data_IF_779842574333
#
_entry.id   IF_779842574333
#
_cell.length_a   1.000
_cell.length_b   1.000
_cell.length_c   1.000
_cell.angle_alpha   90.00
_cell.angle_beta   90.00
_cell.angle_gamma   90.00
#
_symmetry.space_group_name_H-M   'P 1'
#
loop_
_entity.id
_entity.type
_entity.pdbx_description
1 polymer ?
#
# COMPACT_ATOMS: atom_id res chain seq x y z
N UNK A 1 4.13 10.47 24.88
CA UNK A 1 6.08 11.04 24.48
C UNK A 1 5.72 11.74 23.25
N UNK A 2 7.04 12.88 23.13
CA UNK A 2 6.94 13.29 21.73
C UNK A 2 7.59 13.02 20.98
N UNK A 3 7.02 13.03 19.76
CA UNK A 3 7.76 12.58 18.65
C UNK A 3 9.14 13.32 18.52
N UNK A 4 10.27 12.47 18.67
CA UNK A 4 11.64 13.55 18.75
C UNK A 4 12.39 14.07 17.24
N UNK A 5 11.31 13.33 15.73
CA UNK A 5 11.59 12.94 14.68
C UNK A 5 10.90 14.20 14.03
N UNK A 6 9.63 15.18 14.67
CA UNK A 6 8.93 15.88 14.04
C UNK A 6 9.79 17.02 13.78
N UNK A 7 9.46 17.50 12.30
CA UNK A 7 10.42 18.20 11.64
C UNK A 7 11.87 18.03 11.15
N UNK A 8 12.13 16.78 11.30
CA UNK A 8 13.23 16.37 10.00
C UNK A 8 13.25 16.69 9.11
N UNK A 9 14.29 17.31 8.54
CA UNK A 9 14.22 17.41 7.52
C UNK A 9 14.11 16.26 5.87
N UNK A 10 14.52 15.64 6.59
CA UNK A 10 14.26 14.27 5.98
C UNK A 10 13.36 14.07 5.26
N UNK A 11 12.48 13.39 6.08
CA UNK A 11 11.03 13.01 6.08
C UNK A 11 10.27 14.07 4.81
N UNK A 12 10.51 15.69 5.19
CA UNK A 12 9.64 16.56 4.65
C UNK A 12 10.66 16.76 3.38
N UNK A 13 11.44 16.46 2.94
CA UNK A 13 11.89 16.34 0.99
C UNK A 13 11.74 14.97 0.96
N UNK A 14 11.39 14.09 1.87
CA UNK A 14 10.77 12.87 0.84
C UNK A 14 9.50 12.63 0.67
N UNK A 15 8.53 13.69 1.98
CA UNK A 15 7.23 13.41 1.05
C UNK A 15 6.69 14.64 0.45
N UNK A 16 7.49 15.47 0.29
CA UNK A 16 7.30 17.00 -0.77
C UNK A 16 7.89 15.90 -2.63
N UNK A 17 8.99 15.49 -2.53
CA UNK A 17 9.04 14.72 -3.50
C UNK A 17 8.34 13.31 -4.17
N UNK A 18 8.09 12.86 -2.97
CA UNK A 18 6.69 11.59 -3.67
C UNK A 18 5.49 12.40 -4.00
N UNK A 19 5.06 13.28 -3.22
CA UNK A 19 3.79 14.08 -3.44
C UNK A 19 3.96 14.74 -5.39
N UNK A 20 5.44 15.58 -5.32
CA UNK A 20 5.67 15.81 -7.05
C UNK A 20 5.42 14.75 -8.04
N UNK A 21 6.25 13.03 -7.64
CA UNK A 21 6.76 11.99 -8.50
C UNK A 21 4.74 12.23 -9.06
N UNK A 22 4.18 11.67 -7.44
CA UNK A 22 2.90 11.24 -7.90
C UNK A 22 2.10 12.05 -8.66
N UNK A 23 1.93 13.45 -9.09
CA UNK A 23 1.20 14.32 -9.27
C UNK A 23 1.95 14.08 -11.08
N UNK A 24 2.73 13.76 -11.17
CA UNK A 24 3.07 13.47 -12.43
C UNK A 24 2.66 12.00 -12.70
N UNK A 25 2.69 11.38 -12.19
CA UNK A 25 2.06 9.62 -12.30
C UNK A 25 0.25 10.14 -12.85
N UNK A 26 -0.50 10.18 -12.11
CA UNK A 26 -1.23 11.12 -12.31
C UNK A 26 -1.63 11.51 -13.12
N UNK A 27 -0.97 12.52 -13.83
CA UNK A 27 -0.72 12.68 -14.91
C UNK A 27 -0.99 12.36 -16.27
N UNK A 28 0.08 10.96 -16.33
CA UNK A 28 0.38 10.41 -17.39
C UNK A 28 -1.18 9.12 -17.12
N UNK A 29 -1.45 8.84 -16.08
CA UNK A 29 -2.26 8.16 -16.00
C UNK A 29 -3.83 8.30 -16.67
N UNK A 30 -3.98 9.72 -15.99
CA UNK A 30 -5.11 10.42 -16.92
C UNK A 30 -5.12 10.37 -18.80
N UNK A 31 -3.71 10.81 -18.87
CA UNK A 31 -3.75 10.42 -20.18
C UNK A 31 -3.49 9.11 -21.15
N UNK A 32 -3.67 7.77 -20.23
CA UNK A 32 -3.67 6.94 -21.10
C UNK A 32 -4.73 6.85 -21.57
N UNK A 33 -5.20 6.31 -22.57
CA UNK A 33 -6.69 5.59 -23.22
C UNK A 33 -6.48 4.07 -22.71
N UNK A 34 -7.55 3.44 -21.99
CA UNK A 34 -7.59 2.09 -21.55
C UNK A 34 -8.45 1.18 -22.47
N UNK A 35 -7.52 0.30 -22.61
CA UNK A 35 -8.12 -0.84 -23.49
C UNK A 35 -10.15 -0.85 -23.42
N UNK A 36 -10.51 -1.29 -25.29
CA UNK A 36 -12.26 -1.42 -24.42
C UNK A 36 -12.74 -2.09 -23.51
N UNK A 37 -12.49 -3.50 -23.24
CA UNK A 37 -12.46 -4.06 -22.31
C UNK A 37 -12.36 -3.87 -20.73
N UNK A 38 -11.53 -2.50 -20.46
CA UNK A 38 -11.36 -1.90 -19.65
C UNK A 38 -12.09 -0.84 -19.50
N UNK A 39 -12.90 0.11 -20.50
CA UNK A 39 -12.81 1.68 -20.27
C UNK A 39 -14.13 1.46 -19.28
N UNK A 40 -14.92 0.92 -19.36
CA UNK A 40 -16.14 0.90 -18.46
C UNK A 40 -15.81 1.06 -16.83
N UNK A 41 -15.13 0.28 -16.48
CA UNK A 41 -14.65 0.15 -15.10
C UNK A 41 -13.67 1.20 -14.68
N UNK A 42 -12.98 1.80 -15.61
CA UNK A 42 -12.15 3.75 -15.34
C UNK A 42 -10.74 3.11 -15.10
N UNK A 43 -10.02 4.00 -14.61
CA UNK A 43 -8.44 3.88 -13.84
C UNK A 43 -8.56 3.49 -12.51
N UNK A 44 -9.76 4.12 -11.98
CA UNK A 44 -9.96 3.82 -10.48
C UNK A 44 -10.55 1.96 -9.58
N UNK A 45 -10.49 1.21 -10.62
CA UNK A 45 -10.89 0.19 -10.90
C UNK A 45 -8.95 -1.15 -10.71
N UNK A 46 -8.22 -0.18 -11.02
CA UNK A 46 -6.75 -1.03 -10.73
C UNK A 46 -6.69 -0.33 -9.13
N UNK A 47 -5.88 -1.33 -8.33
CA UNK A 47 -5.57 -1.54 -6.82
C UNK A 47 -4.55 -0.64 -6.94
N UNK A 48 -3.46 -0.48 -7.77
CA UNK A 48 -2.28 0.38 -8.03
C UNK A 48 -2.67 1.79 -7.76
N UNK A 49 -3.85 1.69 -8.33
CA UNK A 49 -4.04 3.55 -8.70
C UNK A 49 -4.48 4.18 -7.20
N UNK A 50 -5.67 3.08 -6.79
CA UNK A 50 -5.54 3.48 -5.56
C UNK A 50 -4.86 3.39 -4.10
N UNK A 51 -3.95 2.46 -4.41
CA UNK A 51 -2.67 2.76 -3.78
C UNK A 51 -1.61 4.23 -3.95
N UNK A 52 -1.64 4.15 -5.01
CA UNK A 52 -0.75 5.77 -5.31
C UNK A 52 -1.64 6.76 -4.51
N UNK A 53 -3.35 6.71 -4.65
CA UNK A 53 -4.00 7.59 -4.07
C UNK A 53 -3.74 7.81 -2.47
N UNK A 54 -3.98 6.71 -2.30
CA UNK A 54 -3.56 6.72 -0.59
C UNK A 54 -2.37 6.57 0.45
N UNK A 55 -0.93 6.48 -0.65
CA UNK A 55 0.29 6.80 -0.27
C UNK A 55 0.38 8.46 -0.74
N UNK A 56 -0.18 9.13 -1.79
CA UNK A 56 -0.22 10.52 -2.01
C UNK A 56 -1.04 11.09 -0.17
N UNK A 57 -1.88 10.98 0.12
CA UNK A 57 -2.36 11.01 1.06
C UNK A 57 -1.49 11.10 2.47
N UNK A 58 -1.30 10.28 2.54
CA UNK A 58 -0.26 9.74 3.53
C UNK A 58 1.22 10.75 3.35
N UNK A 59 1.74 11.01 2.28
CA UNK A 59 2.88 11.86 2.42
C UNK A 59 2.43 13.16 2.50
N UNK A 60 1.18 13.71 1.84
CA UNK A 60 0.61 14.93 2.21
C UNK A 60 0.40 15.21 3.48
N UNK A 61 -0.17 14.27 4.84
CA UNK A 61 -0.64 14.25 6.08
C UNK A 61 1.15 14.09 6.79
N UNK A 62 2.43 13.23 6.13
CA UNK A 62 3.33 13.27 6.62
C UNK A 62 4.24 14.69 6.45
N UNK A 63 3.88 15.30 5.18
CA UNK A 63 4.32 16.49 5.01
C UNK A 63 4.06 17.95 5.76
N UNK A 64 2.70 17.75 6.20
CA UNK A 64 1.93 18.88 7.06
C UNK A 64 2.36 18.50 8.53
N UNK A 65 2.40 17.43 8.87
CA UNK A 65 2.95 16.84 10.17
C UNK A 65 4.21 17.53 10.79
N UNK A 66 5.36 17.36 9.62
CA UNK A 66 7.03 17.81 9.67
C UNK A 66 6.54 19.35 9.57
N UNK A 67 6.26 19.55 8.66
CA UNK A 67 6.18 20.95 8.37
C UNK A 67 5.73 22.17 9.40
N UNK A 68 4.57 21.50 9.68
CA UNK A 68 3.79 22.84 10.33
C UNK A 68 3.50 22.31 12.01
N UNK A 69 4.67 21.12 12.41
CA UNK A 69 4.73 20.55 13.61
C UNK A 69 3.17 19.74 14.19
N UNK A 70 1.98 19.51 13.35
CA UNK A 70 0.91 19.35 13.83
C UNK A 70 0.99 18.04 14.45
N UNK A 71 1.14 17.97 16.03
CA UNK A 71 0.61 16.60 16.45
C UNK A 71 -0.44 16.12 16.60
N UNK A 72 -1.26 16.73 16.21
CA UNK A 72 -3.18 15.93 16.04
C UNK A 72 -3.14 14.86 14.54
N UNK A 73 -1.96 15.20 13.93
CA UNK A 73 -2.12 14.21 12.76
C UNK A 73 -1.05 12.81 13.27
N UNK A 74 -0.40 12.90 14.04
CA UNK A 74 0.10 11.84 14.35
C UNK A 74 -0.28 10.47 14.33
N UNK A 75 -1.55 10.14 14.73
CA UNK A 75 -2.40 8.94 14.83
C UNK A 75 -3.01 8.45 13.49
N UNK A 76 -3.48 9.59 12.60
CA UNK A 76 -3.64 9.73 11.42
C UNK A 76 -2.08 9.15 10.66
N UNK A 77 -1.03 9.73 10.67
CA UNK A 77 0.03 9.39 10.30
C UNK A 77 0.32 7.48 10.31
N UNK A 78 -0.08 7.45 11.40
CA UNK A 78 0.50 5.91 12.42
C UNK A 78 -0.29 5.08 11.15
N UNK A 79 -1.36 5.35 11.55
CA UNK A 79 -2.23 4.43 10.67
C UNK A 79 -2.10 4.18 9.21
N UNK A 80 -2.34 5.64 8.73
CA UNK A 80 -1.82 5.53 6.69
C UNK A 80 -0.68 4.91 6.79
N UNK A 81 0.03 5.07 7.91
CA UNK A 81 1.93 4.40 6.92
C UNK A 81 1.38 2.94 7.31
N UNK A 82 1.49 2.41 7.88
CA UNK A 82 0.68 1.06 8.42
C UNK A 82 -0.26 0.23 7.22
N UNK A 83 -1.68 0.69 7.04
CA UNK A 83 -2.05 0.72 5.43
C UNK A 83 -1.10 0.82 4.38
N UNK A 84 -0.17 2.13 4.07
CA UNK A 84 0.38 1.99 3.17
C UNK A 84 1.09 1.04 2.66
N UNK A 85 2.21 0.99 3.51
CA UNK A 85 3.20 0.01 3.56
C UNK A 85 2.58 -1.23 2.72
N UNK A 86 1.61 -2.14 3.98
CA UNK A 86 1.03 -3.12 3.97
C UNK A 86 0.25 -2.89 2.25
N UNK A 87 -0.14 -2.18 1.54
CA UNK A 87 -1.13 -2.22 -0.06
C UNK A 87 0.12 -2.50 -0.66
N UNK A 88 1.20 -1.00 -0.58
CA UNK A 88 2.34 -0.76 -1.63
C UNK A 88 3.11 -2.58 -1.73
N UNK A 89 3.51 -2.97 -0.35
CA UNK A 89 4.33 -4.31 -0.55
C UNK A 89 2.99 -5.22 -1.67
N UNK A 90 1.85 -5.51 -1.56
CA UNK A 90 1.08 -6.47 -1.95
C UNK A 90 0.85 -5.82 -3.57
N UNK A 91 1.03 -4.48 -3.60
CA UNK A 91 1.05 -3.84 -5.32
C UNK A 91 2.33 -4.25 -5.96
N UNK A 92 3.49 -4.14 -5.29
CA UNK A 92 4.68 -4.00 -5.71
C UNK A 92 4.87 -5.57 -5.71
N UNK A 93 4.95 -6.88 -5.02
CA UNK A 93 5.19 -8.16 -4.95
C UNK A 93 4.62 -8.92 -5.80
N UNK A 94 3.12 -8.44 -5.97
CA UNK A 94 2.42 -9.30 -6.75
C UNK A 94 2.55 -8.91 -8.44
N UNK A 95 2.77 -7.39 -8.53
CA UNK A 95 2.95 -6.89 -9.99
C UNK A 95 4.29 -7.59 -10.36
N UNK A 96 5.68 -7.02 -9.74
CA UNK A 96 7.00 -7.29 -10.20
C UNK A 96 6.85 -8.49 -10.51
N UNK A 97 6.53 -9.72 -9.75
CA UNK A 97 6.60 -11.24 -9.34
C UNK A 97 5.87 -11.37 -10.93
N UNK A 98 4.78 -11.04 -11.29
CA UNK A 98 3.63 -11.22 -12.67
C UNK A 98 4.41 -10.97 -13.77
N UNK A 99 4.59 -9.71 -13.45
CA UNK A 99 5.48 -9.37 -15.09
C UNK A 99 6.55 -10.35 -15.38
N UNK A 100 7.88 -10.52 -14.69
CA UNK A 100 8.93 -11.24 -14.70
C UNK A 100 8.75 -12.57 -15.02
N UNK A 101 7.51 -13.16 -14.29
CA UNK A 101 7.40 -14.86 -14.03
C UNK A 101 6.20 -15.10 -15.16
N UNK A 102 5.27 -14.82 -15.27
CA UNK A 102 4.03 -15.03 -15.87
C UNK A 102 3.10 -13.77 -16.45
N UNK A 103 4.07 -12.63 -17.91
CA UNK A 103 3.83 -11.35 -17.90
C UNK A 103 1.93 -11.84 -18.74
N UNK A 104 0.90 -12.15 -18.80
CA UNK A 104 0.18 -12.65 -19.68
C UNK A 104 -1.15 -12.42 -18.53
N UNK A 105 -0.60 -12.78 -17.60
CA UNK A 105 -1.57 -12.58 -16.23
C UNK A 105 -1.75 -10.98 -15.65
N UNK A 106 -1.09 -10.06 -16.43
CA UNK A 106 -1.30 -8.50 -15.73
C UNK A 106 -1.17 -7.85 -17.41
N UNK A 107 -0.58 -8.31 -18.28
CA UNK A 107 -0.85 -7.48 -19.21
C UNK A 107 -1.26 -8.30 -20.69
N UNK A 108 -2.24 -7.00 -21.59
CA UNK A 108 -2.76 -7.97 -22.44
C UNK A 108 -1.38 -7.55 -23.72
N UNK A 109 -1.72 -8.49 -24.87
CA UNK A 109 -0.20 -8.40 -26.05
C UNK A 109 0.23 -7.04 -26.70
N UNK A 110 -1.13 -6.22 -26.62
CA UNK A 110 -0.67 -4.96 -27.24
C UNK A 110 -0.87 -3.44 -26.38
N UNK A 111 -0.50 -3.82 -24.96
CA UNK A 111 -0.33 -2.64 -24.32
C UNK A 111 1.45 -2.10 -24.14
N UNK A 112 1.97 -1.25 -24.66
CA UNK A 112 3.40 -0.92 -24.28
C UNK A 112 2.88 0.19 -22.99
N UNK A 113 4.03 -0.01 -21.98
CA UNK A 113 3.26 0.73 -20.54
C UNK A 113 4.82 1.32 -20.21
N UNK A 114 4.33 2.63 -19.93
CA UNK A 114 5.68 3.23 -19.93
C UNK A 114 6.91 2.96 -18.54
N UNK A 115 7.63 2.57 -18.75
CA UNK A 115 8.47 2.18 -17.61
C UNK A 115 8.55 2.89 -16.83
N UNK A 116 8.88 4.46 -17.00
CA UNK A 116 9.32 5.23 -16.19
C UNK A 116 7.39 5.45 -15.04
N UNK A 117 6.29 5.15 -15.66
CA UNK A 117 5.13 5.58 -14.98
C UNK A 117 5.42 3.86 -13.63
N UNK A 118 5.83 3.19 -14.62
CA UNK A 118 5.49 1.56 -13.81
C UNK A 118 6.50 1.87 -12.29
N UNK A 119 7.79 1.99 -12.69
CA UNK A 119 8.02 2.78 -10.90
C UNK A 119 8.13 3.27 -10.31
N UNK A 120 7.13 4.21 -10.91
CA UNK A 120 6.33 5.56 -9.91
C UNK A 120 5.39 5.18 -9.19
N UNK A 121 4.51 4.46 -9.80
CA UNK A 121 2.92 3.31 -9.29
C UNK A 121 3.65 2.01 -8.70
N UNK A 122 4.10 1.21 -9.20
CA UNK A 122 4.86 0.23 -8.58
C UNK A 122 6.07 -0.17 -7.78
N UNK A 123 6.64 0.33 -7.78
CA UNK A 123 7.84 0.66 -6.68
C UNK A 123 8.68 2.06 -6.22
N UNK A 124 7.92 3.29 -6.12
CA UNK A 124 8.35 4.10 -5.13
C UNK A 124 7.43 4.50 -4.22
N UNK A 125 5.57 3.57 -4.31
CA UNK A 125 5.42 4.01 -3.32
C UNK A 125 5.61 2.88 -1.87
N UNK A 126 5.93 1.69 -2.37
CA UNK A 126 6.65 0.91 -1.58
C UNK A 126 7.77 1.11 -0.64
N UNK A 127 9.37 2.03 -1.80
CA UNK A 127 10.15 2.28 -1.40
C UNK A 127 10.16 3.56 -0.30
N UNK A 128 9.39 4.44 -0.67
CA UNK A 128 9.60 5.69 0.38
C UNK A 128 8.33 5.40 1.20
N UNK A 129 7.60 4.69 1.40
CA UNK A 129 6.82 4.34 2.27
C UNK A 129 7.32 3.29 3.52
N UNK A 130 7.80 2.00 3.00
CA UNK A 130 9.32 1.42 3.76
C UNK A 130 10.42 2.46 4.44
N UNK A 131 11.07 3.12 3.94
CA UNK A 131 12.16 4.39 4.19
C UNK A 131 11.54 5.21 5.17
N UNK A 132 10.52 5.58 5.30
CA UNK A 132 9.72 6.80 6.37
C UNK A 132 9.38 5.54 7.09
N UNK A 133 9.18 4.41 7.38
CA UNK A 133 8.92 4.00 8.44
C UNK A 133 10.25 3.22 9.47
N UNK A 134 10.51 2.67 8.38
CA UNK A 134 11.89 2.06 9.13
C UNK A 134 13.16 2.77 9.42
N UNK A 135 13.22 4.07 9.30
CA UNK A 135 14.23 4.62 9.73
C UNK A 135 13.84 5.92 10.22
N UNK A 136 12.44 6.32 10.04
CA UNK A 136 12.22 7.71 10.73
C UNK A 136 10.92 7.85 11.81
N UNK A 137 9.90 6.57 11.40
CA UNK A 137 9.20 6.77 12.57
C UNK A 137 9.28 5.64 13.70
N UNK A 138 8.55 5.70 14.64
CA UNK A 138 8.38 4.73 15.73
C UNK A 138 7.50 3.30 15.12
N UNK A 139 8.05 2.02 15.77
CA UNK A 139 7.37 0.85 15.29
C UNK A 139 6.14 1.36 15.72
N UNK A 140 4.93 0.92 14.85
CA UNK A 140 3.46 1.15 15.25
C UNK A 140 3.24 0.94 16.51
N UNK A 141 2.12 1.20 16.63
CA UNK A 141 1.42 1.05 18.17
C UNK A 141 -0.04 0.33 18.03
N UNK A 142 -0.15 -0.29 16.62
CA UNK A 142 -1.68 -0.85 16.13
C UNK A 142 -1.46 -2.15 16.40
N UNK A 143 -2.47 -2.87 16.95
CA UNK A 143 -2.88 -4.43 17.84
C UNK A 143 -2.42 -5.07 15.96
N UNK A 144 -2.24 -6.16 16.33
CA UNK A 144 -2.30 -7.06 15.33
C UNK A 144 -3.93 -7.20 14.62
N UNK A 145 -5.05 -7.59 16.03
CA UNK A 145 -6.45 -7.69 15.88
C UNK A 145 -6.64 -6.34 14.47
N UNK A 146 -6.14 -5.13 15.27
CA UNK A 146 -6.73 -3.87 14.49
C UNK A 146 -5.93 -3.48 12.86
N UNK A 147 -4.85 -3.93 12.69
CA UNK A 147 -4.08 -4.55 11.62
C UNK A 147 -5.03 -5.49 10.76
N UNK A 148 -4.98 -6.67 11.43
CA UNK A 148 -6.25 -7.64 10.48
C UNK A 148 -7.56 -7.30 10.11
N UNK A 149 -8.05 -6.24 11.02
CA UNK A 149 -9.36 -6.16 10.82
C UNK A 149 -9.48 -4.46 9.30
N UNK A 150 -8.25 -3.89 9.86
CA UNK A 150 -8.42 -2.75 8.65
C UNK A 150 -7.92 -3.41 7.17
N UNK A 151 -7.15 -4.52 6.81
CA UNK A 151 -6.60 -5.32 6.00
C UNK A 151 -8.08 -5.76 5.20
N UNK A 152 -8.87 -6.49 6.58
CA UNK A 152 -9.88 -7.43 5.84
C UNK A 152 -11.21 -6.53 5.16
N UNK A 153 -11.36 -5.18 6.15
CA UNK A 153 -12.12 -4.16 5.57
C UNK A 153 -11.85 -3.44 4.16
N UNK A 154 -10.86 -2.96 3.87
CA UNK A 154 -10.64 -2.55 3.00
C UNK A 154 -10.17 -3.75 1.60
N UNK A 155 -9.65 -4.41 1.59
CA UNK A 155 -10.19 -5.98 1.11
C UNK A 155 -11.75 -6.28 0.86
N UNK A 156 -12.41 -6.30 1.76
CA UNK A 156 -14.08 -5.78 0.96
C UNK A 156 -14.48 -4.99 0.55
N UNK A 157 -14.37 -3.69 1.02
CA UNK A 157 -14.08 -2.79 0.24
C UNK A 157 -13.90 -2.57 -1.04
N UNK A 158 -12.63 -3.02 -1.28
CA UNK A 158 -11.94 -2.85 -2.83
C UNK A 158 -13.22 -3.83 -3.89
N UNK A 159 -13.29 -5.40 -3.32
CA UNK A 159 -14.46 -6.17 -3.90
C UNK A 159 -15.85 -5.18 -4.45
N UNK A 160 -16.55 -4.99 -3.22
CA UNK A 160 -17.66 -4.10 -3.71
C UNK A 160 -17.26 -2.89 -5.02
N UNK A 161 -15.91 -1.94 -4.66
CA UNK A 161 -16.02 -1.33 -5.34
C UNK A 161 -16.01 -1.63 -6.88
N UNK A 162 -15.30 -2.95 -6.63
CA UNK A 162 -14.94 -3.59 -8.29
C UNK A 162 -15.63 -3.78 -8.88
N UNK A 163 -17.18 -4.78 -8.06
CA UNK A 163 -18.57 -5.03 -8.73
C UNK A 163 -19.32 -3.92 -8.79
N UNK A 164 -19.31 -3.18 -7.98
CA UNK A 164 -19.66 -1.21 -8.53
C UNK A 164 -19.64 -1.01 -9.98
N UNK A 165 -18.32 -1.35 -10.20
CA UNK A 165 -17.32 -0.36 -11.18
C UNK A 165 -17.63 -1.59 -12.73
N UNK A 166 -17.67 -2.78 -12.12
CA UNK A 166 -17.30 -4.05 -13.64
C UNK A 166 -19.11 -4.54 -14.10
N UNK A 167 -19.24 -4.20 -15.05
CA UNK A 167 -20.68 -4.52 -15.89
C UNK A 167 -20.30 -5.31 -16.79
N UNK A 168 -21.12 -5.49 -17.14
CA UNK A 168 -21.76 -6.72 -18.48
C UNK A 168 -20.37 -6.63 -19.19
N UNK A 169 -20.16 -5.44 -19.73
CA UNK A 169 -19.22 -5.02 -21.12
C UNK A 169 -17.49 -4.62 -20.27
N UNK A 170 -17.51 -4.97 -18.88
CA UNK A 170 -16.47 -4.62 -18.48
C UNK A 170 -15.53 -5.76 -18.19
N UNK A 171 -14.39 -6.18 -17.68
CA UNK A 171 -13.46 -6.90 -17.42
C UNK A 171 -12.82 -6.32 -16.38
N UNK A 172 -12.75 -7.17 -15.33
CA UNK A 172 -11.33 -6.87 -14.56
C UNK A 172 -9.94 -6.63 -14.24
N UNK A 173 -9.25 -5.42 -13.89
CA UNK A 173 -8.42 -4.81 -13.99
C UNK A 173 -7.11 -5.80 -14.28
N UNK A 174 -6.76 -6.86 -13.95
CA UNK A 174 -6.12 -8.20 -14.54
C UNK A 174 -6.13 -9.03 -15.10
N UNK A 175 -5.93 -9.73 -16.33
CA UNK A 175 -6.47 -11.00 -16.13
C UNK A 175 -6.85 -12.25 -15.59
N UNK A 176 -5.83 -12.12 -14.45
CA UNK A 176 -5.93 -13.23 -13.59
C UNK A 176 -7.11 -13.23 -12.12
N UNK A 177 -7.63 -12.12 -12.31
CA UNK A 177 -9.10 -11.57 -11.55
C UNK A 177 -10.52 -12.21 -12.76
N UNK A 178 -10.20 -12.29 -13.84
CA UNK A 178 -11.24 -12.85 -14.44
C UNK A 178 -11.46 -14.03 -15.07
N UNK A 179 -11.84 -14.80 -13.57
CA UNK A 179 -12.04 -16.33 -13.60
C UNK A 179 -13.48 -15.69 -12.69
N UNK A 180 -13.94 -17.23 -12.77
CA UNK A 180 -15.11 -17.75 -11.67
C UNK A 180 -14.51 -17.38 -10.52
N UNK A 181 -15.93 -16.71 -9.67
CA UNK A 181 -16.53 -16.01 -8.45
C UNK A 181 -15.85 -16.89 -7.30
N UNK A 182 -15.59 -18.23 -7.12
CA UNK A 182 -15.40 -18.91 -6.29
C UNK A 182 -13.95 -18.92 -6.17
N UNK A 183 -12.94 -18.98 -7.38
CA UNK A 183 -11.81 -18.72 -7.40
C UNK A 183 -11.54 -17.20 -7.21
N UNK A 184 -12.05 -16.11 -7.36
CA UNK A 184 -11.98 -14.68 -7.26
C UNK A 184 -11.30 -14.61 -5.87
N UNK A 185 -12.48 -15.56 -4.79
CA UNK A 185 -13.25 -15.04 -3.58
C UNK A 185 -11.82 -16.06 -3.13
N UNK A 186 -10.87 -16.67 -3.43
CA UNK A 186 -9.96 -17.09 -2.85
C UNK A 186 -8.47 -16.41 -3.38
N UNK A 187 -8.50 -16.04 -4.59
CA UNK A 187 -7.58 -14.88 -4.66
C UNK A 187 -7.60 -13.72 -3.49
N UNK A 188 -8.71 -12.74 -3.48
CA UNK A 188 -8.92 -12.30 -2.46
C UNK A 188 -8.18 -12.31 -0.94
N UNK A 189 -8.90 -13.62 -0.65
CA UNK A 189 -8.37 -14.02 0.87
C UNK A 189 -6.82 -14.33 1.01
N UNK A 190 -6.49 -15.01 0.17
CA UNK A 190 -5.06 -15.07 -0.17
C UNK A 190 -4.17 -13.61 -0.21
N UNK A 191 -4.51 -12.83 -0.94
CA UNK A 191 -3.63 -11.67 -0.59
C UNK A 191 -3.94 -10.75 0.55
N UNK A 192 -5.32 -11.13 0.87
CA UNK A 192 -5.71 -10.09 2.30
C UNK A 192 -4.64 -10.41 3.66
N UNK A 193 -4.07 -12.45 2.76
CA UNK A 193 -3.48 -12.81 4.37
C UNK A 193 -2.09 -12.12 3.67
N UNK A 194 -1.86 -12.44 2.74
CA UNK A 194 -0.50 -11.77 2.62
C UNK A 194 -0.45 -10.24 2.83
N UNK A 195 -1.27 -9.34 2.37
CA UNK A 195 -1.28 -8.03 3.34
C UNK A 195 -0.91 -7.97 4.22
N UNK A 196 -1.91 -8.64 5.01
CA UNK A 196 -1.57 -8.95 6.61
C UNK A 196 -0.05 -9.29 7.26
N UNK A 197 0.21 -10.73 6.52
CA UNK A 197 1.61 -11.08 6.84
C UNK A 197 2.49 -9.67 6.72
N UNK A 198 2.19 -8.59 5.95
CA UNK A 198 3.40 -7.63 5.49
C UNK A 198 3.39 -6.96 6.73
N UNK A 199 1.97 -6.68 7.63
CA UNK A 199 1.88 -5.66 8.42
C UNK A 199 2.61 -6.01 9.48
N UNK A 200 2.28 -7.50 9.86
CA UNK A 200 3.17 -8.30 11.04
C UNK A 200 4.46 -8.14 10.40
N UNK A 201 5.11 -8.55 9.24
CA UNK A 201 6.54 -8.57 8.89
C UNK A 201 6.58 -6.96 9.38
N UNK A 202 6.73 -5.96 9.20
CA UNK A 202 6.51 -4.51 9.48
C UNK A 202 6.90 -4.47 10.78
N UNK A 203 5.71 -4.83 11.41
CA UNK A 203 6.12 -4.68 12.94
C UNK A 203 7.08 -5.69 13.89
N UNK A 204 7.04 -6.41 13.40
CA UNK A 204 8.49 -7.73 13.86
C UNK A 204 10.14 -7.25 13.10
N UNK A 205 10.19 -6.92 12.35
CA UNK A 205 11.47 -6.03 11.73
C UNK A 205 11.81 -4.80 11.76
N UNK A 206 11.01 -4.02 12.97
CA UNK A 206 11.40 -2.57 13.05
C UNK A 206 12.30 -2.66 13.74
N UNK A 207 13.24 -1.59 13.88
CA UNK A 207 14.41 -1.92 14.53
C UNK A 207 14.42 -1.32 15.72
N UNK A 208 13.01 -0.22 16.20
CA UNK A 208 12.44 0.09 17.41
C UNK A 208 12.19 -1.23 18.30
N UNK A 209 12.86 -0.81 19.71
CA UNK A 209 12.42 -1.94 20.80
C UNK A 209 10.72 -2.41 20.82
N UNK A 210 11.10 -4.07 20.63
CA UNK A 210 9.68 -4.96 20.77
C UNK A 210 9.04 -5.47 21.93
N UNK A 211 7.64 -4.39 22.98
CA UNK A 211 8.03 -4.83 24.13
C UNK A 211 7.25 -5.87 24.31
N UNK A 212 7.05 -6.99 23.32
CA UNK A 212 6.22 -8.72 23.79
C UNK A 212 7.63 -9.40 23.71
N UNK A 213 8.94 -8.82 23.06
CA UNK A 213 9.77 -9.50 23.54
C UNK A 213 10.49 -9.35 25.24
N UNK A 214 10.38 -8.32 25.67
CA UNK A 214 10.89 -8.03 26.81
C UNK A 214 9.92 -8.56 27.83
N UNK A 215 8.22 -8.40 27.46
CA UNK A 215 7.66 -9.52 28.60
C UNK A 215 7.78 -11.02 28.10
N UNK A 216 8.59 -11.63 27.16
CA UNK A 216 8.62 -12.66 27.06
C UNK A 216 9.87 -12.90 27.59
N UNK A 217 11.09 -12.05 27.60
CA UNK A 217 12.17 -12.21 28.81
C UNK A 217 12.01 -12.56 30.02
N UNK A 218 11.28 -11.40 30.68
CA UNK A 218 10.43 -11.02 31.84
C UNK A 218 9.99 -12.33 32.49
N UNK A 219 9.01 -13.06 31.46
CA UNK A 219 8.15 -14.29 32.24
C UNK A 219 9.02 -15.71 32.09
N UNK A 220 10.31 -15.62 30.97
CA UNK A 220 11.49 -16.35 30.74
C UNK A 220 12.22 -16.55 32.82
N UNK A 221 12.69 -15.26 32.52
CA UNK A 221 13.30 -14.70 34.05
C UNK A 221 12.70 -15.37 35.27
N UNK A 222 11.42 -15.38 35.33
CA UNK A 222 10.49 -15.52 36.82
C UNK A 222 10.51 -17.30 36.89
N UNK A 223 10.97 -17.77 35.56
CA UNK A 223 10.61 -19.58 35.69
C UNK A 223 12.02 -20.19 36.20
N UNK A 224 13.02 -19.22 36.47
CA UNK A 224 14.73 -19.87 36.34
C UNK A 224 14.52 -19.35 38.27
#
# INVERSE_FOLDING_TARGET
>A
MSDKNIGNPVPILMSAAFVAIAATAFQTLHGLELPPNLEGGGHYQFLTNLALCLSTLYFSVNLLYHVLKLKELKTLKVYLSATCLSLNFIVSSVYWSLKIFVPYLIISDEATFPFSLDLKIHLMPLLCTAIDYFVYMRRWDIPYLTGYLIVTILTIAYWFWLDYLITEDASYPYPFLNVETNLRIIIFAVISLVAFGSFCFGKLMHPDFIPELNLAEKDFSKKE
#
